data_IF_708702579042
#
_entry.id   IF_708702579042
#
_cell.length_a   1.000
_cell.length_b   1.000
_cell.length_c   1.000
_cell.angle_alpha   90.00
_cell.angle_beta   90.00
_cell.angle_gamma   90.00
#
_symmetry.space_group_name_H-M   'P 1'
#
loop_
_entity.id
_entity.type
_entity.pdbx_description
1 polymer ?
#
# COMPACT_ATOMS: atom_id res chain seq x y z
N UNK A 1 -33.76 37.83 -10.09
CA UNK A 1 -32.46 37.26 -10.05
C UNK A 1 -32.69 35.43 -10.32
N UNK A 2 -32.67 35.07 -11.12
CA UNK A 2 -33.06 33.71 -11.15
C UNK A 2 -32.04 33.21 -10.31
N UNK A 3 -32.36 32.31 -10.22
CA UNK A 3 -31.44 30.77 -8.56
C UNK A 3 -30.63 30.30 -10.22
N UNK A 4 -29.43 30.67 -10.25
CA UNK A 4 -28.56 29.63 -11.34
C UNK A 4 -28.42 28.23 -10.31
N UNK A 5 -27.70 27.42 -11.20
CA UNK A 5 -27.06 26.08 -10.27
C UNK A 5 -25.89 26.52 -10.06
N UNK A 6 -25.92 27.43 -8.52
CA UNK A 6 -24.67 27.28 -7.77
C UNK A 6 -24.20 26.71 -6.43
N UNK A 7 -24.68 25.36 -7.25
CA UNK A 7 -24.41 23.96 -6.30
C UNK A 7 -22.83 23.96 -5.76
N UNK A 8 -22.05 23.62 -4.76
CA UNK A 8 -21.04 23.05 -4.95
C UNK A 8 -20.86 21.67 -4.99
N UNK A 9 -20.44 21.47 -5.79
CA UNK A 9 -20.60 19.72 -6.46
C UNK A 9 -20.06 18.64 -5.34
N UNK A 10 -18.96 19.13 -4.50
CA UNK A 10 -18.77 18.20 -3.29
C UNK A 10 -20.24 17.96 -2.49
N UNK A 11 -20.97 19.14 -2.25
CA UNK A 11 -22.34 19.26 -2.03
C UNK A 11 -23.34 18.81 -2.15
N UNK A 12 -23.46 18.08 -3.79
CA UNK A 12 -24.14 17.28 -4.83
C UNK A 12 -23.87 15.76 -3.88
N UNK A 13 -22.19 15.69 -4.39
CA UNK A 13 -22.39 14.42 -3.75
C UNK A 13 -22.06 13.81 -2.56
N UNK A 14 -22.48 14.61 -1.70
CA UNK A 14 -22.60 14.22 -0.18
C UNK A 14 -24.08 14.11 0.26
N UNK A 15 -24.65 14.15 -0.78
CA UNK A 15 -26.32 14.22 -0.92
C UNK A 15 -26.42 13.01 -1.28
N UNK A 16 -26.23 12.82 -2.46
CA UNK A 16 -26.42 11.45 -3.29
C UNK A 16 -25.42 10.33 -2.86
N UNK A 17 -24.44 10.35 -2.03
CA UNK A 17 -23.55 9.46 -1.14
C UNK A 17 -24.92 8.58 -0.07
N UNK A 18 -25.28 9.82 0.86
CA UNK A 18 -26.30 9.33 1.52
C UNK A 18 -27.52 8.40 1.38
N UNK A 19 -28.20 9.24 -0.36
CA UNK A 19 -28.88 8.56 -0.84
C UNK A 19 -28.93 6.76 -1.13
N UNK A 20 -27.91 6.69 -1.96
CA UNK A 20 -27.43 5.73 -2.26
C UNK A 20 -27.42 4.52 -1.13
N UNK A 21 -26.25 5.07 0.31
CA UNK A 21 -26.36 4.69 1.35
C UNK A 21 -27.44 4.13 1.37
N UNK A 22 -28.54 4.61 1.74
CA UNK A 22 -29.79 4.52 2.19
C UNK A 22 -30.13 3.24 1.78
N UNK A 23 -30.26 3.16 0.46
CA UNK A 23 -30.49 1.97 -0.53
C UNK A 23 -29.94 0.74 -0.25
N UNK A 24 -28.33 0.67 0.10
CA UNK A 24 -27.40 0.00 0.38
C UNK A 24 -26.95 -0.28 -1.33
N UNK A 25 -26.52 0.84 -1.85
CA UNK A 25 -26.03 1.31 -3.37
C UNK A 25 -24.54 1.52 -3.02
N UNK A 26 -23.99 -0.29 -2.99
CA UNK A 26 -22.52 -0.07 -2.43
C UNK A 26 -21.26 0.86 -3.82
N UNK A 27 -21.61 0.57 -4.78
CA UNK A 27 -21.04 0.61 -6.11
C UNK A 27 -20.86 2.27 -6.47
N UNK A 28 -21.73 2.76 -6.21
CA UNK A 28 -22.43 4.38 -6.62
C UNK A 28 -21.83 5.01 -5.69
N UNK A 29 -22.06 4.30 -3.87
CA UNK A 29 -21.45 5.04 -3.06
C UNK A 29 -20.03 5.55 -2.66
N UNK A 30 -19.37 3.97 -3.32
CA UNK A 30 -17.87 3.94 -3.52
C UNK A 30 -17.15 5.18 -4.75
N UNK A 31 -17.97 4.96 -5.85
CA UNK A 31 -17.40 6.39 -6.91
C UNK A 31 -18.19 7.63 -6.03
N UNK A 32 -18.99 8.20 -5.42
CA UNK A 32 -19.42 9.04 -5.12
C UNK A 32 -18.45 9.89 -3.63
N UNK A 33 -17.71 8.46 -2.98
CA UNK A 33 -16.41 8.88 -1.96
C UNK A 33 -15.52 9.19 -2.57
N UNK A 34 -15.06 8.35 -3.42
CA UNK A 34 -13.81 8.77 -3.47
C UNK A 34 -12.93 9.17 -4.95
N UNK A 35 -14.03 10.08 -5.73
CA UNK A 35 -14.24 10.39 -7.00
C UNK A 35 -13.82 11.93 -6.46
N UNK A 36 -13.50 12.81 -7.20
CA UNK A 36 -13.24 13.79 -7.45
C UNK A 36 -13.81 15.16 -7.82
N UNK A 37 -15.23 15.85 -7.39
CA UNK A 37 -15.90 16.39 -8.88
C UNK A 37 -15.52 17.52 -9.57
N UNK A 38 -15.92 17.45 -10.63
CA UNK A 38 -15.71 18.53 -11.48
C UNK A 38 -17.40 18.82 -12.08
N UNK A 39 -17.95 19.97 -12.15
CA UNK A 39 -18.88 20.51 -12.87
C UNK A 39 -18.44 21.77 -14.56
N UNK A 40 -19.07 20.63 -15.27
CA UNK A 40 -18.55 22.03 -16.58
C UNK A 40 -19.44 22.62 -17.47
N UNK A 41 -19.44 23.66 -17.86
CA UNK A 41 -21.14 24.03 -18.90
C UNK A 41 -20.56 23.24 -19.89
N UNK A 42 -21.82 22.27 -20.96
CA UNK A 42 -21.23 21.52 -21.77
C UNK A 42 -22.47 21.73 -22.65
N UNK A 43 -23.46 22.59 -22.66
CA UNK A 43 -23.99 23.18 -23.60
C UNK A 43 -25.28 24.25 -23.52
N UNK A 44 -25.88 25.17 -24.04
CA UNK A 44 -26.93 25.84 -23.97
C UNK A 44 -28.08 25.87 -25.14
N UNK A 45 -29.20 25.36 -24.85
CA UNK A 45 -30.63 25.44 -25.32
C UNK A 45 -31.03 26.68 -25.47
N UNK A 46 -31.21 26.93 -26.60
CA UNK A 46 -31.89 28.68 -26.50
C UNK A 46 -33.90 28.96 -26.49
N UNK A 47 -34.48 27.49 -26.55
CA UNK A 47 -35.55 27.47 -26.38
C UNK A 47 -36.03 27.71 -25.07
N UNK A 48 -37.67 28.14 -24.98
CA UNK A 48 -38.16 28.63 -23.45
C UNK A 48 -37.23 29.10 -22.52
N UNK A 49 -36.97 30.18 -22.62
CA UNK A 49 -36.05 31.08 -21.97
C UNK A 49 -34.65 30.76 -21.43
N UNK A 50 -34.26 29.74 -22.13
CA UNK A 50 -32.66 29.02 -22.12
C UNK A 50 -32.36 28.46 -21.02
N UNK A 51 -31.42 27.01 -20.99
CA UNK A 51 -31.70 26.06 -20.35
C UNK A 51 -29.92 25.90 -20.39
N UNK A 52 -29.34 26.01 -19.58
CA UNK A 52 -27.85 25.93 -19.60
C UNK A 52 -27.26 24.38 -19.49
N UNK A 53 -26.99 23.47 -20.04
CA UNK A 53 -26.45 22.02 -20.01
C UNK A 53 -25.33 21.68 -18.76
N UNK A 54 -25.32 21.15 -17.83
CA UNK A 54 -24.35 20.34 -17.32
C UNK A 54 -23.32 19.65 -17.12
N UNK A 55 -22.47 18.73 -17.54
CA UNK A 55 -21.92 17.51 -16.99
C UNK A 55 -21.04 17.30 -16.10
N UNK A 56 -21.45 16.49 -14.69
CA UNK A 56 -20.54 16.24 -13.95
C UNK A 56 -19.60 14.77 -14.00
N UNK A 57 -18.76 15.44 -14.34
CA UNK A 57 -17.00 14.85 -13.91
C UNK A 57 -16.94 14.16 -12.82
N UNK A 58 -16.73 12.43 -12.65
CA UNK A 58 -16.21 12.08 -11.31
C UNK A 58 -14.52 11.73 -11.94
N UNK A 59 -14.17 12.35 -11.37
CA UNK A 59 -12.33 11.89 -11.33
C UNK A 59 -11.67 10.81 -10.44
N UNK A 60 -12.55 9.19 -10.78
CA UNK A 60 -11.96 8.31 -10.33
C UNK A 60 -10.50 7.59 -9.87
N UNK A 61 -10.10 6.92 -8.88
CA UNK A 61 -9.17 7.13 -8.75
C UNK A 61 -8.58 5.55 -9.52
N UNK A 62 -7.50 5.56 -10.35
CA UNK A 62 -7.60 4.28 -11.02
C UNK A 62 -8.17 2.86 -10.76
N UNK A 63 -7.33 2.79 -9.18
CA UNK A 63 -7.90 1.22 -8.97
C UNK A 63 -9.39 0.81 -8.36
N UNK A 64 -9.89 1.82 -8.35
CA UNK A 64 -11.77 2.15 -8.47
C UNK A 64 -11.81 1.83 -9.58
N UNK A 65 -11.69 2.70 -10.56
CA UNK A 65 -12.29 2.87 -12.43
C UNK A 65 -12.06 1.72 -13.00
N UNK A 66 -10.97 0.46 -12.96
CA UNK A 66 -10.36 -0.52 -13.51
C UNK A 66 -11.74 -1.84 -12.58
N UNK A 67 -12.15 -1.50 -11.78
CA UNK A 67 -13.15 -2.11 -10.95
C UNK A 67 -15.04 -2.13 -11.34
N UNK A 68 -14.76 -0.98 -11.75
CA UNK A 68 -15.93 -0.59 -12.28
C UNK A 68 -16.28 -0.57 -13.81
N UNK A 69 -15.26 -1.24 -14.56
CA UNK A 69 -15.23 -1.00 -16.29
C UNK A 69 -16.41 -2.16 -16.56
N UNK A 70 -17.02 -3.11 -15.92
CA UNK A 70 -18.29 -3.46 -16.30
C UNK A 70 -19.36 -3.18 -15.19
N UNK A 71 -20.39 -2.31 -16.05
CA UNK A 71 -21.37 -1.82 -15.37
C UNK A 71 -21.50 -0.02 -14.87
N UNK A 72 -20.57 0.71 -15.65
CA UNK A 72 -20.33 2.14 -15.66
C UNK A 72 -21.36 3.12 -16.03
N UNK A 73 -22.01 2.72 -17.35
CA UNK A 73 -23.13 3.24 -17.73
C UNK A 73 -24.32 2.79 -16.65
N UNK A 74 -24.25 1.68 -16.29
CA UNK A 74 -25.11 1.67 -15.25
C UNK A 74 -25.32 2.71 -14.14
N UNK A 75 -24.23 3.12 -14.05
CA UNK A 75 -23.67 3.80 -12.30
C UNK A 75 -24.13 5.57 -12.50
N UNK A 76 -23.69 5.66 -13.99
CA UNK A 76 -23.68 7.34 -14.38
C UNK A 76 -25.17 7.10 -14.56
N UNK A 77 -25.77 6.37 -15.13
CA UNK A 77 -27.18 6.73 -14.71
C UNK A 77 -28.26 7.08 -13.88
N UNK A 78 -27.69 6.13 -13.04
CA UNK A 78 -28.25 5.45 -11.87
C UNK A 78 -27.84 7.05 -11.44
N UNK A 79 -27.00 7.63 -10.94
CA UNK A 79 -26.17 8.80 -10.16
C UNK A 79 -26.91 9.96 -11.06
N UNK A 80 -27.10 9.93 -12.04
CA UNK A 80 -27.78 10.94 -13.06
C UNK A 80 -28.86 11.61 -12.74
N UNK A 81 -30.21 10.43 -12.37
CA UNK A 81 -31.24 10.24 -12.33
C UNK A 81 -31.68 10.53 -10.84
N UNK A 82 -30.83 10.39 -9.90
CA UNK A 82 -30.88 10.32 -8.51
C UNK A 82 -30.94 11.71 -8.08
N UNK A 83 -30.01 12.63 -9.27
CA UNK A 83 -29.85 14.02 -8.51
C UNK A 83 -31.32 14.76 -8.93
N UNK A 84 -31.87 14.37 -9.85
CA UNK A 84 -33.13 14.88 -10.27
C UNK A 84 -33.80 15.22 -9.15
N UNK A 85 -33.69 14.44 -8.08
CA UNK A 85 -34.96 14.69 -7.33
C UNK A 85 -34.74 16.14 -6.05
N UNK A 86 -33.02 16.85 -6.19
CA UNK A 86 -32.79 17.53 -5.45
C UNK A 86 -32.46 18.80 -6.38
N UNK A 87 -31.96 18.46 -7.75
CA UNK A 87 -31.69 19.43 -8.91
C UNK A 87 -32.85 20.06 -9.42
N UNK A 88 -34.07 19.00 -9.75
CA UNK A 88 -34.66 18.96 -10.64
C UNK A 88 -36.16 20.69 -10.41
N UNK A 89 -35.14 21.55 -8.97
CA UNK A 89 -35.90 23.09 -8.57
C UNK A 89 -35.10 23.70 -9.49
N UNK A 90 -34.53 23.68 -10.48
CA UNK A 90 -33.76 24.94 -11.05
C UNK A 90 -34.36 24.51 -12.69
N UNK A 91 -35.25 26.16 -13.30
CA UNK A 91 -35.62 24.85 -14.27
C UNK A 91 -35.00 25.31 -15.72
N UNK A 92 -34.11 26.41 -15.16
CA UNK A 92 -32.73 26.82 -16.62
C UNK A 92 -31.45 26.20 -16.30
N UNK A 93 -31.21 25.17 -15.51
CA UNK A 93 -29.91 24.45 -15.36
C UNK A 93 -30.42 23.27 -15.07
N UNK A 94 -30.43 22.14 -16.13
CA UNK A 94 -30.12 20.65 -16.39
C UNK A 94 -29.08 20.37 -15.69
N UNK A 95 -28.61 19.22 -15.06
CA UNK A 95 -27.42 18.37 -15.01
C UNK A 95 -28.06 17.40 -16.31
N UNK A 96 -27.42 17.48 -17.47
CA UNK A 96 -27.30 16.08 -18.30
C UNK A 96 -27.27 14.91 -18.78
N UNK A 97 -25.60 15.01 -17.87
CA UNK A 97 -24.99 14.17 -17.81
C UNK A 97 -24.31 13.57 -16.49
N UNK A 98 -23.54 12.42 -16.28
CA UNK A 98 -22.52 12.22 -15.35
C UNK A 98 -21.53 11.13 -15.95
N UNK A 99 -20.57 11.71 -15.70
CA UNK A 99 -19.68 10.75 -16.40
C UNK A 99 -18.06 10.21 -15.53
N UNK A 100 -18.09 8.97 -15.25
CA UNK A 100 -17.01 8.47 -14.14
C UNK A 100 -16.11 8.42 -15.00
N UNK A 101 -14.78 9.47 -14.64
CA UNK A 101 -13.30 9.49 -15.89
C UNK A 101 -11.86 8.96 -15.05
N UNK A 102 -11.08 7.76 -15.27
CA UNK A 102 -10.04 7.94 -14.36
C UNK A 102 -8.82 9.09 -14.22
N UNK A 103 -9.23 9.35 -12.63
CA UNK A 103 -8.30 10.56 -12.54
C UNK A 103 -6.85 10.46 -13.26
N UNK A 104 -6.16 11.79 -14.15
CA UNK A 104 -5.23 11.94 -14.04
C UNK A 104 -4.15 11.72 -13.39
N UNK A 105 -2.95 10.86 -13.02
CA UNK A 105 -2.24 10.80 -12.09
C UNK A 105 -1.00 11.41 -12.31
N UNK A 106 -0.72 12.76 -11.73
CA UNK A 106 0.85 13.33 -12.46
C UNK A 106 1.64 12.46 -11.22
N UNK A 107 2.46 11.79 -11.94
CA UNK A 107 3.50 10.98 -11.20
C UNK A 107 4.93 11.40 -12.69
N UNK A 108 5.66 11.57 -11.65
CA UNK A 108 6.96 12.58 -12.75
C UNK A 108 7.74 11.05 -13.11
N UNK A 109 7.33 9.87 -12.26
CA UNK A 109 8.32 8.86 -12.53
C UNK A 109 7.63 7.74 -12.97
N UNK A 110 6.33 8.00 -13.62
CA UNK A 110 5.64 7.18 -14.03
C UNK A 110 5.62 5.77 -15.29
N UNK A 111 7.05 6.39 -15.92
CA UNK A 111 8.23 5.76 -16.69
C UNK A 111 8.73 4.83 -16.34
N UNK A 112 9.46 4.91 -14.85
CA UNK A 112 10.25 4.16 -14.34
C UNK A 112 9.84 3.56 -13.73
N UNK A 113 8.57 3.27 -12.92
CA UNK A 113 7.74 2.66 -11.90
C UNK A 113 6.46 1.58 -13.07
N UNK A 114 6.07 2.05 -14.23
CA UNK A 114 6.02 0.69 -15.04
C UNK A 114 6.93 -0.15 -15.70
N UNK A 115 8.04 0.10 -16.30
CA UNK A 115 9.04 -0.21 -16.48
C UNK A 115 9.67 -1.22 -15.23
N UNK A 116 10.06 -0.81 -14.77
CA UNK A 116 9.92 -1.84 -12.85
C UNK A 116 8.85 -2.76 -13.06
N UNK A 117 7.44 -2.59 -13.14
CA UNK A 117 6.19 -3.50 -13.28
C UNK A 117 6.51 -4.72 -13.59
N UNK A 118 6.81 -4.08 -15.48
CA UNK A 118 7.30 -5.34 -16.32
C UNK A 118 7.98 -5.78 -16.46
N UNK A 119 9.29 -5.54 -15.36
CA UNK A 119 10.43 -6.06 -15.39
C UNK A 119 10.25 -7.18 -14.30
N UNK A 120 8.92 -6.86 -13.61
CA UNK A 120 8.61 -7.99 -12.05
C UNK A 120 8.96 -6.86 -10.96
N UNK A 121 9.83 -5.78 -11.09
CA UNK A 121 10.90 -5.37 -9.92
C UNK A 121 9.74 -4.97 -8.90
N UNK A 122 8.39 -5.51 -8.92
CA UNK A 122 7.64 -4.44 -7.61
C UNK A 122 6.71 -5.97 -7.07
N UNK A 123 7.31 -7.12 -7.73
CA UNK A 123 6.35 -8.44 -6.99
C UNK A 123 7.68 -8.91 -6.09
N UNK A 124 7.83 -8.34 -4.82
CA UNK A 124 8.91 -8.98 -3.87
C UNK A 124 8.77 -9.85 -3.20
N UNK A 125 8.92 -11.03 -2.56
CA UNK A 125 9.39 -11.68 -1.37
C UNK A 125 9.13 -10.97 0.28
N UNK A 126 9.95 -9.84 -0.03
CA UNK A 126 10.21 -9.04 1.54
C UNK A 126 8.97 -8.52 1.69
N UNK A 127 9.40 -8.55 3.39
CA UNK A 127 7.56 -7.95 3.86
C UNK A 127 7.82 -6.29 3.93
N UNK A 128 6.57 -6.06 3.63
CA UNK A 128 6.76 -4.40 3.66
C UNK A 128 5.89 -3.74 4.65
N UNK A 129 5.14 -4.76 5.82
CA UNK A 129 4.20 -4.06 6.46
C UNK A 129 4.13 -5.31 8.12
N UNK A 130 4.97 -4.85 8.98
CA UNK A 130 4.65 -5.25 10.12
C UNK A 130 3.60 -4.40 10.61
N UNK A 131 2.24 -4.89 11.67
CA UNK A 131 1.01 -4.43 12.00
C UNK A 131 1.95 -2.50 12.54
N UNK A 132 2.73 -2.56 12.78
CA UNK A 132 3.35 -1.19 13.50
C UNK A 132 4.79 -0.32 12.94
N UNK A 133 5.35 -1.00 11.81
CA UNK A 133 6.58 -0.75 11.47
C UNK A 133 6.39 -1.17 9.79
N UNK A 134 6.77 0.32 8.79
CA UNK A 134 6.67 -0.29 8.02
C UNK A 134 8.23 0.16 6.78
N UNK A 135 8.61 -0.99 5.85
CA UNK A 135 9.79 -0.58 5.76
C UNK A 135 9.94 0.46 4.44
N UNK A 136 10.65 1.48 5.33
CA UNK A 136 10.67 2.89 3.85
C UNK A 136 12.02 3.15 3.67
N UNK A 137 13.12 2.83 3.42
CA UNK A 137 14.26 2.35 3.29
C UNK A 137 14.68 1.31 1.86
N UNK A 138 15.22 2.02 1.03
CA UNK A 138 15.55 0.98 0.08
C UNK A 138 17.21 0.76 -0.25
N UNK A 139 17.89 -0.38 -0.45
CA UNK A 139 19.29 -0.23 -1.15
C UNK A 139 19.52 -0.92 -2.29
N UNK A 140 20.30 -1.37 -3.02
CA UNK A 140 19.96 -2.46 -4.22
C UNK A 140 18.96 -3.00 -4.57
N UNK A 141 18.22 -2.22 -4.67
CA UNK A 141 16.39 -2.95 -5.10
C UNK A 141 15.91 -3.93 -3.83
N UNK A 142 16.18 -3.42 -2.55
CA UNK A 142 15.92 -4.30 -1.55
C UNK A 142 14.97 -3.23 -0.16
N UNK A 143 14.53 -3.63 0.51
CA UNK A 143 13.67 -2.68 1.44
C UNK A 143 14.07 -3.22 2.77
N UNK A 144 14.39 -2.13 3.51
CA UNK A 144 15.04 -2.32 4.52
C UNK A 144 14.22 -1.16 6.07
N UNK A 145 14.05 -1.55 7.20
CA UNK A 145 13.08 -0.74 7.83
C UNK A 145 14.13 0.09 8.71
N UNK A 146 15.30 -0.25 8.93
CA UNK A 146 16.28 0.60 9.70
C UNK A 146 17.86 1.02 8.81
N UNK A 147 18.31 2.04 9.30
CA UNK A 147 20.15 2.32 8.44
C UNK A 147 20.71 1.05 9.16
N UNK A 148 20.56 0.88 10.42
CA UNK A 148 21.89 -0.25 10.95
C UNK A 148 21.94 -1.76 10.18
N UNK A 149 20.59 -1.64 9.44
CA UNK A 149 19.92 -3.13 8.64
C UNK A 149 20.72 -2.93 7.48
N UNK A 150 21.17 -1.33 6.76
CA UNK A 150 21.65 -1.40 5.65
C UNK A 150 22.95 -1.56 5.58
N UNK A 151 23.36 -0.81 7.03
CA UNK A 151 25.23 -1.51 7.53
C UNK A 151 25.28 -2.58 7.48
N UNK A 152 24.83 -3.71 8.60
CA UNK A 152 24.68 -5.06 8.37
C UNK A 152 24.48 -5.72 6.96
N UNK A 153 23.18 -5.50 6.10
CA UNK A 153 23.29 -5.79 4.52
C UNK A 153 25.03 -5.47 3.96
N UNK A 154 25.75 -4.61 4.04
CA UNK A 154 26.36 -4.75 3.17
C UNK A 154 27.64 -5.40 3.87
N UNK A 155 27.39 -5.06 5.08
CA UNK A 155 28.49 -6.10 5.91
C UNK A 155 28.52 -7.40 5.22
N UNK A 156 27.17 -7.85 4.97
CA UNK A 156 27.45 -9.37 4.82
C UNK A 156 27.45 -9.66 3.45
N UNK A 157 26.94 -8.64 2.30
CA UNK A 157 27.13 -8.70 0.99
C UNK A 157 29.09 -8.48 0.62
N UNK A 158 29.74 -7.60 1.81
CA UNK A 158 31.16 -7.24 1.18
C UNK A 158 31.96 -8.98 2.04
N UNK A 159 31.08 -9.98 2.82
CA UNK A 159 31.65 -10.99 3.53
C UNK A 159 31.22 -12.40 2.32
N UNK A 160 31.12 -11.92 1.23
CA UNK A 160 30.15 -13.32 0.47
C UNK A 160 29.39 -14.37 1.12
N UNK A 161 28.77 -13.48 2.02
CA UNK A 161 27.70 -14.60 3.02
C UNK A 161 26.88 -14.69 2.08
N UNK A 162 25.74 -15.27 1.66
CA UNK A 162 24.71 -15.70 1.18
C UNK A 162 23.39 -15.78 2.24
N UNK A 163 22.80 -14.55 2.09
CA UNK A 163 21.73 -13.73 2.80
C UNK A 163 20.33 -13.54 1.87
N UNK A 164 18.98 -13.48 2.94
CA UNK A 164 17.64 -12.92 2.46
C UNK A 164 17.45 -11.95 3.46
N UNK A 165 17.13 -10.11 3.07
CA UNK A 165 16.79 -9.75 4.07
C UNK A 165 15.51 -9.25 4.12
N UNK A 166 14.36 -9.31 4.86
CA UNK A 166 12.91 -8.83 4.72
C UNK A 166 12.21 -10.57 4.57
N UNK A 167 13.07 -11.55 4.52
CA UNK A 167 12.19 -12.35 3.69
C UNK A 167 10.52 -13.07 4.33
N UNK A 168 9.91 -13.24 3.85
CA UNK A 168 8.25 -14.05 4.71
C UNK A 168 8.32 -14.73 4.37
N UNK A 169 8.16 -15.57 5.95
CA UNK A 169 8.36 -16.89 6.17
C UNK A 169 6.14 -17.20 6.29
N UNK A 170 5.90 -17.97 5.65
CA UNK A 170 4.71 -18.45 5.88
C UNK A 170 4.59 -20.04 6.60
N UNK A 171 3.53 -20.16 7.54
CA UNK A 171 3.12 -21.67 7.92
C UNK A 171 1.42 -21.72 7.90
N UNK A 172 1.07 -22.65 6.52
CA UNK A 172 -0.40 -23.13 6.80
C UNK A 172 -0.70 -23.83 7.52
N UNK A 173 -1.73 -24.68 7.51
CA UNK A 173 -2.23 -25.39 8.71
C UNK A 173 -3.50 -25.10 9.36
N UNK A 174 -4.06 -25.65 10.24
CA UNK A 174 -4.90 -25.59 11.29
C UNK A 174 -4.79 -23.91 11.45
N UNK A 175 -3.66 -23.48 11.70
CA UNK A 175 -3.23 -21.68 12.32
C UNK A 175 -2.76 -21.57 11.27
N UNK A 176 -2.82 -20.19 10.35
CA UNK A 176 -1.94 -19.40 9.98
C UNK A 176 -1.06 -18.78 10.68
N UNK A 177 0.42 -18.76 10.05
CA UNK A 177 1.26 -18.14 11.00
C UNK A 177 2.53 -17.52 10.00
N UNK A 178 2.41 -16.14 10.22
CA UNK A 178 3.46 -15.07 9.12
C UNK A 178 4.55 -14.92 10.29
N UNK A 179 5.55 -14.90 9.46
CA UNK A 179 6.90 -14.15 10.10
C UNK A 179 7.98 -13.38 9.17
N UNK A 180 8.20 -12.24 9.34
CA UNK A 180 9.23 -11.60 8.60
C UNK A 180 10.47 -11.15 9.44
N UNK A 181 11.46 -12.08 9.93
CA UNK A 181 12.65 -11.75 10.29
C UNK A 181 13.10 -10.16 9.39
N UNK A 182 15.01 -9.92 10.09
CA UNK A 182 15.27 -8.82 9.51
C UNK A 182 16.20 -9.59 8.24
N UNK A 183 16.76 -10.34 8.60
CA UNK A 183 17.55 -11.34 7.99
C UNK A 183 17.59 -12.69 7.77
N UNK A 184 17.66 -13.74 7.02
CA UNK A 184 17.81 -14.96 6.98
C UNK A 184 19.16 -15.35 6.63
N UNK A 185 20.09 -15.68 6.95
CA UNK A 185 21.46 -16.21 6.73
C UNK A 185 21.71 -17.85 6.15
N UNK A 186 21.60 -18.28 5.05
CA UNK A 186 22.61 -19.35 4.35
C UNK A 186 24.03 -19.78 4.63
N UNK A 187 24.07 -20.08 5.35
CA UNK A 187 26.04 -20.78 5.27
C UNK A 187 26.63 -21.79 5.96
N UNK A 188 26.58 -22.79 5.13
CA UNK A 188 27.55 -23.96 5.57
C UNK A 188 26.37 -25.08 5.86
N UNK A 189 25.57 -25.23 5.09
CA UNK A 189 23.93 -26.36 5.20
C UNK A 189 23.66 -25.79 6.35
N UNK A 190 23.96 -24.50 7.34
CA UNK A 190 22.90 -24.27 8.43
C UNK A 190 21.76 -22.97 8.28
N UNK A 191 21.13 -22.46 8.30
CA UNK A 191 19.97 -21.47 8.16
C UNK A 191 20.29 -20.40 9.65
N UNK A 192 19.95 -19.33 9.73
CA UNK A 192 20.38 -18.82 10.88
C UNK A 192 19.55 -17.42 10.82
N UNK A 193 18.65 -17.05 11.43
CA UNK A 193 18.05 -15.76 11.27
C UNK A 193 18.50 -14.86 12.48
N UNK A 194 18.64 -13.57 11.89
CA UNK A 194 19.08 -12.18 12.50
C UNK A 194 17.94 -11.48 12.62
N UNK A 195 17.66 -10.77 13.83
CA UNK A 195 16.99 -9.70 14.03
C UNK A 195 17.88 -8.47 14.78
N UNK A 196 17.44 -7.40 14.13
CA UNK A 196 18.40 -5.97 14.44
C UNK A 196 17.50 -5.40 15.25
N UNK A 197 17.56 -5.05 16.41
CA UNK A 197 16.77 -4.78 18.01
C UNK A 197 16.88 -2.96 17.95
N UNK A 198 16.16 -2.86 17.72
CA UNK A 198 16.36 -0.94 17.64
C UNK A 198 16.54 -0.56 19.40
N UNK A 199 17.18 0.65 19.47
CA UNK A 199 17.46 1.20 20.99
C UNK A 199 16.23 1.71 21.73
N UNK A 200 15.20 1.78 20.88
CA UNK A 200 13.87 2.62 20.96
C UNK A 200 13.09 1.38 21.17
N UNK A 201 12.27 1.03 22.97
CA UNK A 201 10.89 0.41 22.92
C UNK A 201 10.67 -0.83 21.85
N UNK A 202 10.88 -2.00 21.65
CA UNK A 202 10.26 -3.02 21.49
C UNK A 202 9.04 -3.42 22.69
N UNK A 203 7.31 -3.09 22.02
CA UNK A 203 6.64 -2.98 22.34
C UNK A 203 6.26 -4.73 22.96
N UNK A 204 7.00 -5.81 21.93
CA UNK A 204 6.47 -7.07 21.89
C UNK A 204 7.10 -7.18 23.33
N UNK A 205 6.28 -8.22 24.48
CA UNK A 205 7.10 -8.97 25.47
C UNK A 205 7.99 -10.07 24.73
N UNK A 206 8.85 -10.24 26.06
CA UNK A 206 9.92 -11.32 25.69
C UNK A 206 9.18 -13.12 24.68
N UNK A 207 7.83 -13.09 25.84
CA UNK A 207 7.06 -13.96 25.05
C UNK A 207 6.74 -13.95 24.18
N UNK A 208 5.99 -12.93 23.13
CA UNK A 208 5.79 -12.61 21.78
C UNK A 208 6.53 -12.85 21.09
N UNK A 209 7.84 -12.37 21.11
CA UNK A 209 9.16 -12.35 20.50
C UNK A 209 9.88 -13.70 20.49
N UNK A 210 9.52 -14.29 21.59
CA UNK A 210 9.93 -15.78 21.36
C UNK A 210 9.36 -16.82 20.79
N UNK A 211 7.53 -16.52 20.74
CA UNK A 211 6.22 -17.34 19.99
C UNK A 211 6.84 -17.53 18.49
N UNK A 212 7.15 -16.14 18.53
CA UNK A 212 7.12 -15.61 16.78
C UNK A 212 8.45 -16.33 16.12
N UNK A 213 9.29 -16.21 16.66
CA UNK A 213 10.50 -17.40 16.49
C UNK A 213 10.60 -18.54 16.63
N UNK A 214 10.02 -19.66 17.09
CA UNK A 214 9.83 -20.75 17.83
C UNK A 214 9.06 -21.34 16.66
N UNK A 215 8.25 -20.82 15.03
CA UNK A 215 7.95 -21.46 14.11
C UNK A 215 9.47 -21.99 13.25
N UNK A 216 10.55 -21.13 13.27
CA UNK A 216 11.81 -21.66 12.66
C UNK A 216 12.44 -22.66 13.43
N UNK A 217 12.39 -22.03 14.79
CA UNK A 217 13.21 -22.64 15.62
C UNK A 217 13.28 -24.49 15.97
N UNK A 218 12.17 -24.50 15.88
CA UNK A 218 11.51 -26.28 15.76
C UNK A 218 12.07 -26.73 14.50
N UNK A 219 12.02 -25.93 13.56
CA UNK A 219 12.70 -26.21 12.08
C UNK A 219 14.50 -26.66 12.05
N UNK A 220 14.58 -26.37 13.01
CA UNK A 220 16.45 -26.03 13.50
C UNK A 220 17.14 -24.92 12.67
N UNK A 221 16.25 -23.56 12.69
CA UNK A 221 16.94 -22.60 12.96
C UNK A 221 17.17 -22.16 13.99
N UNK A 222 18.75 -21.52 13.34
CA UNK A 222 19.16 -20.69 14.83
C UNK A 222 18.77 -19.67 15.00
N UNK A 223 18.59 -18.62 15.63
CA UNK A 223 17.92 -17.03 15.86
C UNK A 223 19.50 -16.28 16.73
N UNK A 224 19.79 -15.28 16.23
CA UNK A 224 20.85 -14.68 16.86
C UNK A 224 19.83 -13.03 16.65
N UNK A 225 20.55 -12.28 18.00
CA UNK A 225 19.82 -10.69 18.13
C UNK A 225 21.19 -10.16 17.97
N UNK A 226 21.09 -9.30 17.36
CA UNK A 226 22.22 -7.44 16.80
C UNK A 226 21.52 -6.51 17.72
N UNK A 227 22.13 -5.99 18.50
CA UNK A 227 21.25 -4.57 19.20
C UNK A 227 21.93 -3.24 17.69
N UNK A 228 21.00 -2.49 17.62
CA UNK A 228 20.96 -1.68 16.26
C UNK A 228 22.26 -1.01 16.39
N UNK A 229 23.03 -0.55 18.02
CA UNK A 229 24.23 0.22 18.08
C UNK A 229 25.53 -0.63 18.11
N UNK A 230 25.61 -1.72 17.51
CA UNK A 230 26.42 -3.23 17.13
C UNK A 230 26.47 -2.53 15.46
N UNK A 231 25.07 -2.16 14.87
CA UNK A 231 25.60 -1.76 13.94
C UNK A 231 25.11 -0.50 13.00
N UNK A 232 25.53 0.57 14.08
CA UNK A 232 25.30 1.62 14.04
C UNK A 232 26.30 2.33 12.56
N UNK A 233 27.28 1.91 12.64
CA UNK A 233 28.19 2.37 11.45
C UNK A 233 28.97 1.18 10.48
N UNK A 234 29.08 1.58 9.48
CA UNK A 234 29.69 0.45 8.59
C UNK A 234 30.71 -0.66 9.00
N UNK A 235 31.85 0.34 9.96
CA UNK A 235 32.58 -0.54 10.46
C UNK A 235 32.19 -1.58 11.65
N UNK A 236 31.28 -1.22 12.70
CA UNK A 236 30.46 -2.06 13.66
C UNK A 236 29.81 -3.25 12.94
N UNK A 237 29.08 -2.39 12.17
CA UNK A 237 28.36 -4.11 11.49
C UNK A 237 29.08 -5.31 10.24
N UNK A 238 30.56 -4.79 10.22
CA UNK A 238 31.32 -6.00 9.50
C UNK A 238 31.77 -6.86 10.67
N UNK A 239 32.34 -5.79 12.09
CA UNK A 239 32.28 -6.70 12.63
C UNK A 239 31.34 -7.24 14.07
N UNK A 240 30.34 -6.72 13.48
CA UNK A 240 28.94 -8.15 14.20
C UNK A 240 28.25 -9.17 13.50
N UNK A 241 29.06 -8.79 11.82
CA UNK A 241 28.64 -9.85 10.32
C UNK A 241 29.75 -10.94 11.24
N UNK A 242 30.75 -10.02 11.46
CA UNK A 242 32.16 -11.37 11.27
C UNK A 242 32.02 -12.26 12.76
N UNK A 243 31.90 -11.92 13.89
CA UNK A 243 31.09 -12.69 15.09
C UNK A 243 29.83 -13.20 15.10
N UNK A 244 28.73 -13.26 14.61
CA UNK A 244 27.67 -14.10 14.13
C UNK A 244 28.58 -15.29 13.10
N UNK A 245 29.33 -14.87 12.40
CA UNK A 245 30.08 -15.97 11.61
C UNK A 245 30.75 -16.91 12.18
N UNK A 246 31.25 -16.51 13.43
CA UNK A 246 32.36 -17.12 14.23
C UNK A 246 31.42 -18.37 15.19
N UNK A 247 30.74 -17.44 15.52
CA UNK A 247 29.16 -18.14 16.64
C UNK A 247 28.63 -19.33 15.60
N UNK A 248 28.68 -19.15 14.54
CA UNK A 248 27.78 -20.03 13.23
C UNK A 248 28.88 -21.42 13.36
N UNK A 249 29.73 -20.69 12.86
CA UNK A 249 31.32 -22.07 12.77
C UNK A 249 31.71 -22.73 13.73
N UNK A 250 31.58 -22.33 15.38
CA UNK A 250 31.22 -22.64 16.17
C UNK A 250 30.34 -23.75 16.47
N UNK A 251 28.97 -23.17 16.36
CA UNK A 251 27.66 -24.49 16.65
C UNK A 251 28.17 -25.27 15.15
N UNK A 252 28.35 -25.71 14.32
CA UNK A 252 28.57 -26.48 13.42
C UNK A 252 29.75 -27.52 14.00
N UNK A 253 31.05 -26.68 14.37
CA UNK A 253 31.92 -28.17 15.10
C UNK A 253 31.18 -28.99 16.10
N UNK A 254 30.04 -28.71 16.81
CA UNK A 254 29.61 -29.15 18.26
C UNK A 254 28.44 -30.14 17.42
N UNK A 255 28.22 -29.92 16.15
CA UNK A 255 26.93 -31.03 15.45
C UNK A 255 28.09 -32.53 15.23
#
# INVERSE_FOLDING_TARGET
>A
MQSRFSADPESILGTLARLFAAEGAAREVAVLTYSSPELVESGYDNWNNGITLYTLYLHAPLSLYTQLQHGLEQIEDAILEKTRIFLGRFPNDHLSQVEIIPAVVEDEQWREKAAAWLSGSKVSNQGRVRSNNVAPLSTDGLLFRSQPEIHFYRALKSLGISFAPLPVFVSGGESYRRLEPDFVIVHSGMILVVEVDGDTVHQETPAEAHARTTMLQHEGVYVERISASECSSPEKAKQAAEKIMAALNKRKAAR
#
